data_IF_021018397685
#
_entry.id   IF_021018397685
#
_cell.length_a   1.000
_cell.length_b   1.000
_cell.length_c   1.000
_cell.angle_alpha   90.00
_cell.angle_beta   90.00
_cell.angle_gamma   90.00
#
_symmetry.space_group_name_H-M   'P 1'
#
loop_
_entity.id
_entity.type
_entity.pdbx_description
1 polymer ?
#
# COMPACT_ATOMS: atom_id res chain seq x y z
N UNK A 1 -9.40 -14.15 0.25
CA UNK A 1 -9.78 -13.12 1.37
C UNK A 1 -9.61 -11.53 1.27
N UNK A 2 -9.50 -10.59 0.01
CA UNK A 2 -8.58 -9.88 -0.10
C UNK A 2 -9.14 -8.12 1.00
N UNK A 3 -8.42 -7.52 1.65
CA UNK A 3 -8.14 -6.02 2.32
C UNK A 3 -7.76 -5.25 1.00
N UNK A 4 -8.61 -4.62 0.34
CA UNK A 4 -8.42 -3.40 -0.96
C UNK A 4 -8.72 -1.93 0.19
N UNK A 5 -7.63 -1.61 0.23
CA UNK A 5 -7.11 -0.16 0.42
C UNK A 5 -6.61 1.03 -0.70
N UNK A 6 -7.23 2.29 -0.57
CA UNK A 6 -6.49 3.00 -1.58
C UNK A 6 -6.05 4.41 -0.81
N UNK A 7 -4.93 5.21 -1.43
CA UNK A 7 -4.62 6.60 -1.27
C UNK A 7 -4.45 7.28 -2.38
N UNK A 8 -4.83 8.09 -1.90
CA UNK A 8 -4.10 8.98 -2.73
C UNK A 8 -2.87 9.94 -2.89
N UNK A 9 -2.25 9.88 -3.84
CA UNK A 9 -0.30 10.38 -3.44
C UNK A 9 -0.23 11.28 -4.72
N UNK A 10 0.74 11.97 -4.59
CA UNK A 10 1.59 13.03 -5.60
C UNK A 10 2.20 12.01 -6.96
N UNK A 11 3.06 11.08 -6.06
CA UNK A 11 3.88 10.30 -6.89
C UNK A 11 4.11 8.71 -6.31
N UNK A 12 4.27 7.70 -7.06
CA UNK A 12 4.88 6.29 -6.89
C UNK A 12 6.02 6.43 -5.53
N UNK A 13 6.49 7.00 -5.58
CA UNK A 13 7.53 7.36 -4.66
C UNK A 13 7.11 7.67 -3.24
N UNK A 14 5.90 8.40 -3.35
CA UNK A 14 5.32 9.25 -1.82
C UNK A 14 5.25 8.20 -0.65
N UNK A 15 6.25 8.64 0.98
CA UNK A 15 5.58 7.99 1.29
C UNK A 15 3.90 7.97 2.40
N UNK A 16 3.09 6.42 1.90
CA UNK A 16 2.15 6.37 2.47
C UNK A 16 1.72 5.38 3.66
N UNK A 17 0.62 5.32 3.98
CA UNK A 17 0.07 3.79 5.04
C UNK A 17 -1.19 3.68 4.54
N UNK A 18 -1.24 2.13 4.95
CA UNK A 18 -2.62 1.44 4.90
C UNK A 18 -2.92 1.43 6.09
N UNK A 19 -4.29 2.04 6.81
CA UNK A 19 -4.48 1.50 8.13
C UNK A 19 -5.70 0.66 8.10
N UNK A 20 -5.54 0.00 9.16
CA UNK A 20 -6.24 -1.56 9.75
C UNK A 20 -6.78 -1.05 10.99
N UNK A 21 -8.31 -1.36 10.72
CA UNK A 21 -8.76 -0.98 12.46
C UNK A 21 -8.31 -2.23 13.32
N UNK A 22 -8.23 -3.18 12.94
CA UNK A 22 -8.01 -4.20 13.68
C UNK A 22 -7.28 -5.70 12.54
N UNK A 23 -6.33 -6.14 12.90
CA UNK A 23 -5.86 -7.51 12.37
C UNK A 23 -6.53 -8.94 12.98
N UNK A 24 -7.49 -8.92 13.72
CA UNK A 24 -8.10 -10.23 14.41
C UNK A 24 -9.19 -10.81 12.74
N UNK A 25 -9.75 -9.66 12.51
CA UNK A 25 -9.99 -10.56 10.70
C UNK A 25 -8.83 -10.87 9.91
N UNK A 26 -8.25 -11.88 10.19
CA UNK A 26 -7.61 -12.46 8.79
C UNK A 26 -7.93 -12.62 7.65
N UNK A 27 -7.48 -11.75 6.51
CA UNK A 27 -7.12 -11.67 5.12
C UNK A 27 -5.96 -12.74 4.70
N UNK A 28 -5.71 -12.72 3.33
CA UNK A 28 -4.98 -13.63 2.74
C UNK A 28 -4.16 -12.83 1.78
N UNK A 29 -4.69 -11.35 1.85
CA UNK A 29 -3.56 -10.31 0.89
C UNK A 29 -4.16 -9.09 0.97
N UNK A 30 -3.25 -8.10 1.28
CA UNK A 30 -3.43 -6.48 1.21
C UNK A 30 -3.69 -6.44 -0.50
N UNK A 31 -4.45 -5.19 -1.08
CA UNK A 31 -4.22 -5.01 -1.96
C UNK A 31 -4.36 -3.13 -1.78
N UNK A 32 -3.21 -2.98 -2.27
CA UNK A 32 -2.50 -1.66 -2.39
C UNK A 32 -2.89 -0.32 -3.36
N UNK A 33 -4.19 0.04 -3.25
CA UNK A 33 -3.87 1.04 -4.40
C UNK A 33 -3.79 2.32 -4.44
N UNK A 34 -2.62 2.74 -5.24
CA UNK A 34 -1.92 4.21 -5.35
C UNK A 34 -2.94 4.99 -6.63
N UNK A 35 -3.64 5.67 -6.29
CA UNK A 35 -4.87 7.08 -7.08
C UNK A 35 -3.23 8.40 -7.50
N UNK A 36 -3.33 9.23 -8.01
CA UNK A 36 -2.90 10.88 -8.12
C UNK A 36 -4.31 11.31 -7.62
N UNK A 37 -4.29 12.46 -7.52
CA UNK A 37 -5.32 13.62 -7.55
C UNK A 37 -6.37 13.77 -8.35
N UNK A 38 -6.14 13.40 -9.34
CA UNK A 38 -7.23 13.39 -10.27
C UNK A 38 -7.72 11.58 -10.61
N UNK A 39 -7.61 10.79 -9.23
CA UNK A 39 -8.00 9.37 -9.71
C UNK A 39 -7.40 8.19 -10.83
N UNK A 40 -6.33 8.76 -11.20
CA UNK A 40 -5.54 7.95 -12.14
C UNK A 40 -5.11 6.70 -11.47
N UNK A 41 -4.60 5.55 -11.99
CA UNK A 41 -4.27 4.64 -10.99
C UNK A 41 -3.13 4.74 -11.50
N UNK A 42 -2.14 5.18 -10.35
CA UNK A 42 -0.62 5.47 -10.04
C UNK A 42 0.14 4.31 -10.62
N UNK A 43 -0.43 2.91 -9.49
CA UNK A 43 -0.06 1.73 -8.49
C UNK A 43 -1.02 1.13 -7.77
N UNK A 44 -0.66 -0.72 -8.43
CA UNK A 44 -1.49 -1.49 -7.32
C UNK A 44 -0.22 -2.64 -6.62
N UNK A 45 -0.28 -2.71 -5.07
CA UNK A 45 1.04 -3.45 -4.71
C UNK A 45 -0.22 -4.94 -4.07
N UNK A 46 0.55 -5.79 -4.07
CA UNK A 46 0.21 -7.25 -3.44
C UNK A 46 1.00 -7.54 -2.33
N UNK A 47 0.60 -7.72 -1.19
CA UNK A 47 1.49 -7.79 0.26
C UNK A 47 0.19 -8.79 1.07
N UNK A 48 1.02 -10.39 1.15
CA UNK A 48 0.31 -11.31 2.07
C UNK A 48 -0.06 -10.53 3.76
N UNK A 49 -0.68 -11.29 4.33
CA UNK A 49 -1.36 -11.12 5.77
C UNK A 49 0.00 -10.83 6.98
N UNK A 50 0.93 -11.68 6.38
CA UNK A 50 1.64 -11.84 7.59
C UNK A 50 3.00 -11.14 7.00
N UNK A 51 3.75 -10.88 6.31
CA UNK A 51 4.09 -9.41 5.93
C UNK A 51 3.51 -8.71 6.50
N UNK A 52 2.11 -8.12 5.67
CA UNK A 52 1.43 -7.03 6.49
C UNK A 52 1.67 -6.79 7.92
N UNK A 53 1.11 -7.91 8.77
CA UNK A 53 1.50 -7.76 10.39
C UNK A 53 3.21 -7.64 11.06
N UNK A 54 3.94 -8.18 10.31
CA UNK A 54 5.22 -8.01 10.85
C UNK A 54 5.96 -6.76 10.25
N UNK A 55 5.52 -6.23 9.30
CA UNK A 55 6.11 -4.71 9.01
C UNK A 55 4.87 -3.73 9.19
N UNK A 56 3.99 -3.83 9.75
CA UNK A 56 3.04 -2.93 10.67
C UNK A 56 3.22 -2.39 11.20
N UNK A 57 3.24 -0.65 11.76
CA UNK A 57 3.77 -0.09 12.44
C UNK A 57 2.32 -0.21 13.66
N UNK A 58 2.46 -0.27 15.39
CA UNK A 58 1.59 -0.31 15.99
C UNK A 58 1.25 0.62 16.87
N UNK A 59 0.84 1.52 17.36
CA UNK A 59 0.29 2.51 18.03
C UNK A 59 -1.29 2.41 18.85
N UNK A 60 -1.18 2.35 20.30
CA UNK A 60 -2.54 2.31 20.44
C UNK A 60 -3.74 1.40 20.31
N UNK A 61 -3.06 0.10 19.68
CA UNK A 61 -4.71 -0.63 18.84
C UNK A 61 -4.92 -0.69 17.45
N UNK A 62 -3.92 0.44 17.17
CA UNK A 62 -4.56 0.94 15.29
C UNK A 62 -3.05 0.07 14.51
N UNK A 63 -3.05 -0.20 14.10
CA UNK A 63 -2.23 -1.18 12.85
C UNK A 63 -2.27 0.04 11.65
N UNK A 64 -0.51 -0.29 11.10
CA UNK A 64 -0.64 0.94 10.06
C UNK A 64 0.32 0.19 9.05
N UNK A 65 0.59 -0.49 8.02
CA UNK A 65 1.76 -0.88 6.83
C UNK A 65 1.52 0.28 6.00
N UNK A 66 2.98 1.06 6.17
CA UNK A 66 3.73 2.01 5.93
C UNK A 66 4.68 1.67 4.50
N UNK A 67 4.08 2.45 3.17
CA UNK A 67 4.20 2.16 1.85
C UNK A 67 5.23 3.36 1.56
N UNK A 68 6.52 2.85 2.15
CA UNK A 68 8.39 3.71 1.96
C UNK A 68 8.76 3.24 1.17
N UNK A 69 9.80 3.88 0.73
CA UNK A 69 11.18 3.00 -0.32
C UNK A 69 11.60 1.89 0.37
N UNK A 70 11.68 1.61 1.28
CA UNK A 70 12.00 0.34 2.08
C UNK A 70 11.20 -0.32 2.15
N UNK A 71 9.58 -0.82 1.89
CA UNK A 71 8.62 -1.37 2.38
C UNK A 71 8.60 -2.04 0.18
N UNK A 72 8.73 -0.84 -0.77
CA UNK A 72 8.58 -0.97 -2.08
C UNK A 72 10.11 -1.84 -2.91
N UNK A 73 11.16 -1.98 -1.53
CA UNK A 73 12.30 -2.43 -1.87
C UNK A 73 12.19 -4.12 -1.33
N UNK A 74 11.44 -4.53 -0.65
CA UNK A 74 10.67 -6.03 0.07
C UNK A 74 10.92 -6.78 -0.95
N UNK A 75 10.78 -8.23 -1.24
CA UNK A 75 11.15 -8.67 -2.53
C UNK A 75 9.61 -9.52 -2.18
N UNK A 76 9.28 -9.56 -1.39
CA UNK A 76 7.91 -10.21 -0.81
C UNK A 76 6.59 -9.18 -1.16
N UNK A 77 6.28 -8.09 -1.30
CA UNK A 77 6.03 -7.47 -1.89
C UNK A 77 5.66 -6.98 -3.40
N UNK A 78 4.49 -7.61 -3.91
CA UNK A 78 4.79 -7.59 -5.59
C UNK A 78 3.74 -6.36 -6.21
N UNK A 79 4.60 -5.84 -7.09
CA UNK A 79 4.02 -4.86 -7.74
C UNK A 79 3.27 -5.34 -9.16
N UNK A 80 1.56 -5.05 -8.89
CA UNK A 80 0.98 -5.74 -9.77
C UNK A 80 0.63 -4.69 -10.68
N UNK A 81 0.41 -4.04 -10.68
CA UNK A 81 0.82 -2.24 -11.49
C UNK A 81 1.56 -0.90 -11.12
N UNK A 82 2.06 -0.64 -11.65
CA UNK A 82 3.16 0.27 -11.83
C UNK A 82 3.42 1.23 -12.78
N UNK A 83 2.92 2.48 -13.37
CA UNK A 83 2.72 3.88 -13.96
C UNK A 83 4.08 4.26 -14.04
N UNK A 84 5.25 3.48 -14.58
CA UNK A 84 6.67 4.18 -14.58
C UNK A 84 6.71 5.60 -15.44
N UNK A 85 5.44 5.90 -15.84
CA UNK A 85 5.46 7.24 -16.78
C UNK A 85 5.31 8.30 -16.52
N UNK A 86 5.32 8.47 -14.77
CA UNK A 86 5.02 9.27 -14.20
C UNK A 86 4.18 10.11 -15.14
N UNK A 87 3.35 10.82 -14.41
CA UNK A 87 2.26 11.65 -15.23
C UNK A 87 2.82 13.40 -15.26
N UNK A 88 3.25 13.63 -16.29
CA UNK A 88 3.61 15.08 -16.15
C UNK A 88 2.55 16.25 -16.54
N UNK A 89 2.03 16.47 -15.45
CA UNK A 89 0.84 17.65 -15.28
C UNK A 89 1.75 18.69 -15.63
N UNK A 90 1.05 18.97 -17.28
CA UNK A 90 1.04 19.67 -18.02
C UNK A 90 -0.09 21.19 -17.84
#
# INVERSE_FOLDING_TARGET
KYQIKGRVVQALGDNTSFDFKTLRSKFDFLAGVLLSPSFQLLGLIRVDYDTVKELANINRGRYSFRLNQQALDDPRLERLFWNETGFEIK
#
